data_IF_110779585297
#
_entry.id   IF_110779585297
#
_cell.length_a   1.000
_cell.length_b   1.000
_cell.length_c   1.000
_cell.angle_alpha   90.00
_cell.angle_beta   90.00
_cell.angle_gamma   90.00
#
_symmetry.space_group_name_H-M   'P 1'
#
loop_
_entity.id
_entity.type
_entity.pdbx_description
1 polymer ?
#
# COMPACT_ATOMS: atom_id res chain seq x y z
N UNK A 1 -16.76 29.69 31.64
CA UNK A 1 -17.21 28.46 32.25
C UNK A 1 -16.50 28.76 33.91
N UNK A 2 -17.78 29.23 34.86
CA UNK A 2 -17.29 28.85 36.38
C UNK A 2 -16.80 28.04 36.82
N UNK A 3 -15.60 28.12 37.35
CA UNK A 3 -14.93 26.54 37.93
C UNK A 3 -15.73 26.23 39.34
N UNK A 4 -16.64 25.13 38.82
CA UNK A 4 -17.58 25.01 39.99
C UNK A 4 -16.50 23.38 40.13
N UNK A 5 -16.45 23.52 41.38
CA UNK A 5 -15.73 22.44 41.93
C UNK A 5 -16.85 21.85 42.48
N UNK A 6 -16.45 20.09 42.15
CA UNK A 6 -17.82 19.14 42.05
C UNK A 6 -16.64 18.17 43.71
N UNK A 7 -17.81 17.55 44.20
CA UNK A 7 -17.44 16.36 45.10
C UNK A 7 -17.08 15.34 44.69
N UNK A 8 -16.80 13.68 45.38
CA UNK A 8 -17.48 12.62 45.12
C UNK A 8 -17.90 12.50 46.62
N UNK A 9 -19.17 11.88 46.24
CA UNK A 9 -19.92 11.66 47.19
C UNK A 9 -19.35 9.79 48.09
N UNK A 10 -19.51 9.99 49.33
CA UNK A 10 -19.04 8.76 50.06
C UNK A 10 -19.16 6.99 49.65
N UNK A 11 -20.38 6.89 49.23
CA UNK A 11 -20.74 5.97 48.25
C UNK A 11 -19.55 5.38 47.30
N UNK A 12 -18.88 6.31 46.81
CA UNK A 12 -18.29 5.92 45.35
C UNK A 12 -16.46 6.02 45.69
N UNK A 13 -16.15 6.25 47.03
CA UNK A 13 -14.64 6.07 47.87
C UNK A 13 -14.48 4.85 48.17
N UNK A 14 -13.23 4.83 47.54
CA UNK A 14 -13.01 3.57 48.85
C UNK A 14 -11.76 4.20 49.18
N UNK A 15 -11.62 4.35 50.78
CA UNK A 15 -10.48 4.72 51.72
C UNK A 15 -9.26 3.70 51.92
N UNK A 16 -8.34 3.96 52.12
CA UNK A 16 -6.84 3.87 52.26
C UNK A 16 -6.31 4.66 52.57
N UNK A 17 -5.36 3.91 54.05
CA UNK A 17 -4.06 4.86 54.42
C UNK A 17 -2.57 4.23 54.28
N UNK A 18 -1.69 4.57 54.46
CA UNK A 18 -0.22 3.94 53.82
C UNK A 18 0.52 4.82 54.31
N UNK A 19 1.65 4.44 54.88
CA UNK A 19 2.52 4.93 55.63
C UNK A 19 3.71 5.26 55.18
N UNK A 20 4.66 5.65 55.48
CA UNK A 20 5.77 5.51 53.93
C UNK A 20 6.18 6.99 53.46
N UNK A 21 7.03 7.03 51.95
CA UNK A 21 7.35 8.02 51.50
C UNK A 21 7.30 6.66 50.03
N UNK A 22 6.24 7.09 48.72
CA UNK A 22 5.82 7.06 47.83
C UNK A 22 5.91 7.56 46.38
N UNK A 23 6.26 7.22 45.50
CA UNK A 23 6.17 7.43 44.10
C UNK A 23 4.91 7.16 43.86
N UNK A 24 3.87 7.76 43.36
CA UNK A 24 2.45 8.28 42.87
C UNK A 24 2.27 6.64 42.42
N UNK A 25 2.41 6.28 40.93
CA UNK A 25 2.40 5.35 40.25
C UNK A 25 2.53 3.79 41.60
N UNK A 26 3.61 3.67 42.30
CA UNK A 26 3.91 2.96 43.43
C UNK A 26 2.51 2.95 43.84
N UNK A 27 2.71 3.92 44.85
CA UNK A 27 1.23 4.07 45.56
C UNK A 27 -0.04 3.41 45.34
N UNK A 28 -0.02 4.30 43.77
CA UNK A 28 -1.14 3.32 43.28
C UNK A 28 -1.38 1.97 42.87
N UNK A 29 -0.50 1.45 42.23
CA UNK A 29 0.03 -0.09 41.99
C UNK A 29 -0.01 -0.99 43.56
N UNK A 30 0.27 -0.32 44.57
CA UNK A 30 0.01 -0.68 46.08
C UNK A 30 -1.47 -1.10 46.36
N UNK A 31 -1.86 0.00 46.24
CA UNK A 31 -2.89 0.43 46.67
C UNK A 31 -4.66 -0.97 45.95
N UNK A 32 -4.60 -0.48 44.75
CA UNK A 32 -5.01 -1.17 44.01
C UNK A 32 -4.62 -3.14 43.91
N UNK A 33 -3.30 -3.39 44.48
CA UNK A 33 -3.71 -5.07 44.90
C UNK A 33 -3.79 -4.83 45.67
N UNK A 34 -3.87 -4.22 47.03
CA UNK A 34 -4.09 -4.29 48.18
C UNK A 34 -5.97 -4.48 48.55
N UNK A 35 -6.78 -3.61 47.64
CA UNK A 35 -8.25 -3.72 47.44
C UNK A 35 -8.55 -4.62 46.51
N UNK A 36 -8.01 -5.47 45.28
CA UNK A 36 -8.45 -6.70 45.06
C UNK A 36 -9.00 -5.82 43.55
N UNK A 37 -8.80 -4.57 43.08
CA UNK A 37 -9.46 -4.17 42.31
C UNK A 37 -9.62 -5.02 40.97
N UNK A 38 -10.56 -5.36 40.26
CA UNK A 38 -10.72 -5.97 39.13
C UNK A 38 -10.48 -4.39 37.78
N UNK A 39 -9.45 -4.55 36.91
CA UNK A 39 -9.21 -3.68 35.86
C UNK A 39 -8.69 -2.63 36.69
N UNK A 40 -7.50 -2.10 36.99
CA UNK A 40 -7.03 -1.08 38.12
C UNK A 40 -6.84 0.70 36.96
N UNK A 41 -7.11 -0.26 35.57
CA UNK A 41 -7.26 1.39 34.59
C UNK A 41 -8.39 2.22 34.72
N UNK A 42 -9.59 1.99 35.52
CA UNK A 42 -11.10 2.04 35.38
C UNK A 42 -10.67 3.11 36.72
N UNK A 43 -9.69 3.12 37.85
CA UNK A 43 -9.77 3.58 38.99
C UNK A 43 -9.22 5.04 38.73
N UNK A 44 -9.67 6.01 39.46
CA UNK A 44 -8.86 7.16 39.72
C UNK A 44 -7.94 7.17 41.31
N UNK A 45 -6.96 7.74 41.45
CA UNK A 45 -6.83 8.08 42.65
C UNK A 45 -6.75 9.28 43.11
N UNK A 46 -7.10 9.85 44.49
CA UNK A 46 -6.86 11.03 45.35
C UNK A 46 -5.90 10.61 46.29
N UNK A 47 -5.12 11.67 46.44
CA UNK A 47 -4.44 11.36 47.92
C UNK A 47 -4.48 12.80 48.65
N UNK A 48 -3.85 12.48 49.99
CA UNK A 48 -3.78 14.13 50.69
C UNK A 48 -2.38 13.86 51.36
N UNK A 49 -1.24 13.79 51.31
CA UNK A 49 -0.45 13.73 52.24
C UNK A 49 0.04 14.35 53.41
N UNK A 50 -0.21 13.88 54.60
CA UNK A 50 0.31 14.37 55.63
C UNK A 50 1.63 14.09 56.73
N UNK A 51 2.44 14.85 56.89
CA UNK A 51 3.59 14.02 57.28
C UNK A 51 4.21 12.49 56.19
N UNK A 52 4.20 11.63 57.22
CA UNK A 52 4.59 10.50 56.19
C UNK A 52 3.41 9.66 56.21
N UNK A 53 2.15 9.86 56.21
CA UNK A 53 0.57 9.97 56.06
C UNK A 53 0.21 9.88 54.97
N UNK A 54 0.17 9.34 53.53
CA UNK A 54 -0.83 9.23 52.60
C UNK A 54 -2.53 8.83 53.04
N UNK A 55 -3.23 9.35 52.70
CA UNK A 55 -4.89 9.38 52.59
C UNK A 55 -5.16 9.45 51.52
N UNK A 56 -5.51 7.79 50.82
CA UNK A 56 -5.63 7.89 49.37
C UNK A 56 -7.71 7.21 49.67
N UNK A 57 -7.84 7.76 48.29
CA UNK A 57 -9.06 8.04 47.90
C UNK A 57 -8.83 7.37 46.34
N UNK A 58 -9.97 6.14 46.54
CA UNK A 58 -9.85 5.33 45.15
C UNK A 58 -11.72 5.66 44.65
N UNK A 59 -11.83 5.63 43.24
CA UNK A 59 -12.97 5.78 42.51
C UNK A 59 -13.22 5.62 41.54
N UNK A 60 -13.97 4.83 40.81
CA UNK A 60 -14.07 4.36 39.86
C UNK A 60 -14.39 5.76 38.83
N UNK A 61 -13.53 5.82 37.53
CA UNK A 61 -13.44 6.89 36.65
C UNK A 61 -15.13 7.22 36.12
N UNK A 62 -15.75 6.50 35.68
CA UNK A 62 -17.08 6.31 35.71
C UNK A 62 -17.93 6.92 36.02
N UNK A 63 -17.54 7.62 37.71
CA UNK A 63 -18.92 7.44 38.41
C UNK A 63 -18.14 9.09 39.00
N UNK A 64 -16.88 9.60 38.07
CA UNK A 64 -16.65 11.32 38.52
C UNK A 64 -17.12 12.09 37.56
N UNK A 65 -17.33 13.52 38.37
CA UNK A 65 -18.59 14.42 37.24
C UNK A 65 -17.19 15.00 36.64
N UNK A 66 -17.86 15.34 35.22
CA UNK A 66 -16.81 15.93 34.16
C UNK A 66 -16.49 17.28 34.62
N UNK A 67 -15.93 17.53 35.77
CA UNK A 67 -14.92 18.75 36.32
C UNK A 67 -13.95 19.13 36.56
N UNK A 68 -13.02 20.60 36.83
CA UNK A 68 -11.84 21.06 36.57
C UNK A 68 -11.37 20.20 38.24
N UNK A 69 -12.07 20.72 38.95
CA UNK A 69 -12.03 20.14 40.21
C UNK A 69 -12.63 18.79 40.80
N UNK A 70 -12.03 17.83 41.22
CA UNK A 70 -13.18 17.20 41.91
C UNK A 70 -12.35 16.29 43.49
N UNK A 71 -12.76 16.82 44.56
CA UNK A 71 -12.65 16.20 45.63
C UNK A 71 -13.65 15.09 46.78
N UNK A 72 -12.45 14.14 47.20
CA UNK A 72 -13.03 13.17 48.31
C UNK A 72 -14.38 14.02 48.93
N UNK A 73 -15.62 13.43 49.29
CA UNK A 73 -16.49 14.50 50.00
C UNK A 73 -15.87 14.41 51.41
N UNK A 74 -14.94 13.60 52.11
CA UNK A 74 -14.48 13.43 53.59
C UNK A 74 -13.58 14.66 53.50
N UNK A 75 -12.87 15.56 52.24
CA UNK A 75 -12.11 16.15 52.61
C UNK A 75 -12.51 17.56 52.69
N UNK A 76 -13.72 18.07 51.82
CA UNK A 76 -14.10 19.04 51.99
C UNK A 76 -14.82 19.75 52.93
N UNK A 77 -15.14 18.90 54.17
CA UNK A 77 -15.50 19.63 55.65
C UNK A 77 -14.64 19.71 55.99
N UNK A 78 -13.23 19.44 55.83
CA UNK A 78 -12.14 20.71 56.94
C UNK A 78 -12.05 22.56 56.20
N UNK A 79 -13.05 22.86 55.66
CA UNK A 79 -13.39 23.99 55.25
C UNK A 79 -14.24 24.37 56.36
N UNK A 80 -14.95 23.91 57.24
CA UNK A 80 -15.71 23.75 58.25
C UNK A 80 -14.90 24.59 59.09
N UNK A 81 -13.72 24.03 59.54
CA UNK A 81 -12.34 24.55 60.24
C UNK A 81 -11.84 25.66 60.13
N UNK A 82 -11.58 26.03 59.20
CA UNK A 82 -10.96 26.99 58.17
C UNK A 82 -11.60 27.68 58.09
N UNK A 83 -12.91 28.09 57.64
CA UNK A 83 -13.83 29.11 58.23
C UNK A 83 -14.06 29.30 59.14
N UNK A 84 -13.65 29.01 60.53
CA UNK A 84 -14.51 28.91 61.95
C UNK A 84 -15.79 28.67 61.91
N UNK A 85 -15.90 27.97 61.15
CA UNK A 85 -17.77 27.57 61.04
C UNK A 85 -18.08 26.66 62.47
N UNK A 86 -16.82 26.06 62.85
CA UNK A 86 -16.95 25.18 64.54
C UNK A 86 -15.74 25.40 64.96
N UNK A 87 -15.48 25.21 66.33
CA UNK A 87 -14.40 25.98 67.03
C UNK A 87 -13.85 24.90 68.15
N UNK A 88 -14.57 23.31 67.67
CA UNK A 88 -14.12 22.00 68.18
C UNK A 88 -12.51 21.36 67.79
N UNK A 89 -11.69 20.97 68.23
CA UNK A 89 -10.80 20.71 67.53
C UNK A 89 -10.79 19.28 66.89
N UNK A 90 -11.18 18.42 67.70
CA UNK A 90 -11.65 17.12 66.98
C UNK A 90 -13.30 16.93 66.84
N UNK A 91 -13.42 16.70 65.77
CA UNK A 91 -15.10 16.36 65.42
C UNK A 91 -15.36 15.20 64.09
N UNK A 92 -16.25 14.84 64.51
CA UNK A 92 -16.25 13.58 63.80
C UNK A 92 -17.51 14.29 62.69
N UNK A 93 -17.43 14.04 61.45
CA UNK A 93 -19.00 13.80 60.41
C UNK A 93 -19.38 12.71 60.02
N UNK A 94 -20.25 12.63 60.78
CA UNK A 94 -21.54 10.84 60.28
C UNK A 94 -22.48 10.85 59.31
N UNK A 95 -22.65 10.42 58.10
CA UNK A 95 -23.42 10.33 57.36
C UNK A 95 -23.84 8.87 57.01
N UNK A 96 -25.07 9.46 56.74
CA UNK A 96 -26.01 7.69 56.43
C UNK A 96 -26.27 7.97 54.93
N UNK A 97 -26.28 6.79 54.48
CA UNK A 97 -26.30 6.52 52.72
C UNK A 97 -26.48 4.94 52.49
N UNK A 98 -27.81 4.66 52.54
CA UNK A 98 -28.61 3.46 52.67
C UNK A 98 -28.71 2.95 53.13
N UNK A 99 -27.58 1.91 53.55
CA UNK A 99 -27.42 0.55 54.13
C UNK A 99 -25.79 0.93 55.20
N UNK A 100 -25.05 2.35 54.80
CA UNK A 100 -23.99 2.26 55.22
C UNK A 100 -23.81 3.89 55.65
N UNK A 101 -23.29 3.69 57.38
CA UNK A 101 -22.51 4.74 57.88
C UNK A 101 -21.23 4.88 57.43
N UNK A 102 -20.83 6.29 57.19
CA UNK A 102 -19.89 6.97 57.14
C UNK A 102 -19.34 7.75 58.23
N UNK A 103 -17.88 7.27 58.91
CA UNK A 103 -17.56 8.20 59.78
C UNK A 103 -16.29 8.91 59.04
N UNK A 104 -16.05 10.40 59.41
CA UNK A 104 -14.93 10.91 58.85
C UNK A 104 -14.34 11.81 60.38
N UNK A 105 -13.21 11.49 60.77
CA UNK A 105 -12.68 12.12 62.31
C UNK A 105 -11.83 13.35 61.64
N UNK A 106 -11.94 13.99 62.58
CA UNK A 106 -10.82 15.66 61.95
C UNK A 106 -10.24 15.92 62.99
N UNK A 107 -8.93 16.13 63.58
CA UNK A 107 -8.04 16.65 64.42
C UNK A 107 -7.25 17.78 63.81
N UNK A 108 -8.04 18.51 64.81
CA UNK A 108 -7.02 20.44 64.66
C UNK A 108 -7.57 20.58 63.23
N UNK A 109 -8.72 20.41 62.96
CA UNK A 109 -9.11 20.43 61.60
C UNK A 109 -8.56 20.05 59.90
N UNK A 110 -7.96 18.81 60.41
CA UNK A 110 -6.99 17.76 59.30
C UNK A 110 -7.90 17.14 59.01
N UNK A 111 -8.10 16.23 58.44
CA UNK A 111 -8.59 15.00 58.49
C UNK A 111 -7.55 13.76 58.79
N UNK A 112 -8.08 13.25 59.43
CA UNK A 112 -7.40 11.80 59.84
C UNK A 112 -7.59 10.47 59.29
N UNK A 113 -9.04 10.32 59.66
CA UNK A 113 -9.51 8.84 58.81
C UNK A 113 -10.76 9.02 58.37
N UNK A 114 -11.23 8.18 57.79
CA UNK A 114 -12.58 7.72 57.13
C UNK A 114 -12.69 6.16 57.48
N UNK A 115 -14.43 5.78 58.08
CA UNK A 115 -14.44 4.49 58.54
C UNK A 115 -16.08 4.28 58.02
N UNK A 116 -16.10 2.79 57.26
CA UNK A 116 -17.35 2.75 56.58
C UNK A 116 -17.79 1.36 57.89
N UNK A 117 -19.21 1.63 58.18
CA UNK A 117 -20.29 0.63 58.96
C UNK A 117 -21.17 0.35 57.99
N UNK A 118 -21.46 -1.05 58.18
CA UNK A 118 -22.42 -1.58 57.36
C UNK A 118 -23.74 -1.27 58.78
N UNK A 119 -24.97 -0.54 58.30
CA UNK A 119 -26.48 -0.16 58.85
C UNK A 119 -27.20 -1.17 58.85
N UNK A 120 -27.92 -1.69 60.19
CA UNK A 120 -28.62 -2.75 60.42
C UNK A 120 -30.01 -2.16 60.41
N UNK A 121 -31.36 -2.56 60.58
CA UNK A 121 -32.62 -1.97 60.88
C UNK A 121 -32.61 -1.78 61.65
N UNK A 122 -32.05 -2.64 62.66
CA UNK A 122 -32.29 -2.39 64.08
C UNK A 122 -31.43 -1.66 64.56
N UNK A 123 -31.60 -0.50 65.30
CA UNK A 123 -30.85 1.11 65.23
C UNK A 123 -29.73 0.31 66.54
N UNK A 124 -30.52 -0.08 67.65
CA UNK A 124 -29.84 -0.70 68.74
C UNK A 124 -28.62 -1.27 68.77
N UNK A 125 -29.66 -2.42 68.12
CA UNK A 125 -28.91 -3.90 67.43
C UNK A 125 -27.27 -2.65 66.88
N UNK A 126 -27.62 -2.11 65.82
CA UNK A 126 -26.50 -1.19 65.07
C UNK A 126 -25.11 -0.88 65.96
N UNK A 127 -26.19 -0.04 67.05
CA UNK A 127 -25.33 0.95 67.46
C UNK A 127 -23.96 0.38 68.94
N UNK A 128 -24.22 -1.23 69.43
CA UNK A 128 -24.10 -2.21 70.17
C UNK A 128 -22.87 -2.90 69.35
N UNK A 129 -22.89 -3.72 67.87
CA UNK A 129 -22.25 -4.25 67.55
C UNK A 129 -21.23 -3.18 66.46
N UNK A 130 -21.53 -1.93 65.65
CA UNK A 130 -21.07 -1.77 65.02
C UNK A 130 -19.45 -0.52 65.22
N UNK A 131 -19.14 -0.95 67.17
CA UNK A 131 -18.41 0.01 67.40
C UNK A 131 -18.18 1.67 67.26
N UNK A 132 -18.91 2.09 66.94
CA UNK A 132 -19.27 3.61 66.60
C UNK A 132 -19.35 4.07 67.64
N UNK A 133 -19.47 3.92 69.05
CA UNK A 133 -19.04 4.59 70.13
C UNK A 133 -17.78 4.66 70.48
N UNK A 134 -17.06 3.29 70.58
CA UNK A 134 -15.96 3.06 70.71
C UNK A 134 -14.84 3.56 69.54
N UNK A 135 -15.17 4.21 68.59
CA UNK A 135 -14.69 4.73 67.32
C UNK A 135 -14.65 6.02 67.79
N UNK A 136 -15.84 6.57 68.30
CA UNK A 136 -16.20 8.21 68.67
C UNK A 136 -15.12 8.39 69.92
N UNK A 137 -14.97 7.50 70.86
CA UNK A 137 -13.91 7.68 71.62
C UNK A 137 -12.47 7.33 71.83
N UNK A 138 -12.62 6.32 70.80
CA UNK A 138 -10.78 6.46 70.28
C UNK A 138 -10.40 7.91 69.36
N UNK A 139 -11.25 8.17 68.68
CA UNK A 139 -10.61 9.31 68.20
C UNK A 139 -11.08 10.79 68.62
N UNK A 140 -11.25 10.81 70.07
CA UNK A 140 -11.53 12.03 70.97
C UNK A 140 -12.24 12.94 70.44
N UNK A 141 -13.51 12.69 69.82
CA UNK A 141 -14.55 13.21 69.46
C UNK A 141 -15.27 14.47 70.37
N UNK A 142 -14.79 15.50 69.80
CA UNK A 142 -15.35 16.76 70.89
C UNK A 142 -16.79 16.90 70.52
N UNK A 143 -17.06 16.86 69.04
CA UNK A 143 -18.56 17.01 68.52
C UNK A 143 -18.78 15.83 67.64
N UNK A 144 -20.11 16.03 67.66
CA UNK A 144 -21.04 15.21 66.27
C UNK A 144 -21.38 16.25 65.44
N UNK A 145 -21.41 16.01 63.53
CA UNK A 145 -21.63 17.04 63.02
C UNK A 145 -22.50 15.84 61.66
N UNK A 146 -23.70 16.24 61.10
CA UNK A 146 -24.25 15.34 60.46
C UNK A 146 -24.97 16.57 59.33
N UNK A 147 -24.95 16.31 58.35
CA UNK A 147 -25.18 16.90 56.91
C UNK A 147 -26.74 16.45 57.04
N UNK A 148 -27.59 15.83 57.71
CA UNK A 148 -28.80 15.48 57.44
C UNK A 148 -29.12 15.22 59.00
N UNK A 149 -30.38 15.40 59.27
CA UNK A 149 -31.15 14.68 60.72
C UNK A 149 -31.20 13.67 60.34
N UNK A 150 -31.40 12.54 61.01
CA UNK A 150 -31.82 11.17 60.95
C UNK A 150 -31.78 10.79 62.14
N UNK A 151 -33.24 9.82 62.52
CA UNK A 151 -33.12 9.79 64.27
C UNK A 151 -31.84 8.65 65.27
N UNK A 152 -31.26 8.51 64.39
CA UNK A 152 -29.96 7.37 64.34
C UNK A 152 -28.96 7.97 65.18
N UNK A 153 -28.77 9.48 64.50
CA UNK A 153 -27.56 10.52 64.40
C UNK A 153 -27.98 10.75 65.97
N UNK A 154 -29.19 11.32 66.37
CA UNK A 154 -29.53 11.35 67.07
C UNK A 154 -29.38 10.73 68.47
N UNK A 155 -29.80 9.32 68.84
CA UNK A 155 -29.15 8.42 69.48
C UNK A 155 -27.73 8.03 69.82
N UNK A 156 -27.13 7.85 68.44
CA UNK A 156 -25.76 7.75 68.72
C UNK A 156 -25.05 9.17 69.80
N UNK A 157 -25.66 10.62 69.19
CA UNK A 157 -25.03 11.41 69.68
C UNK A 157 -25.14 11.71 71.54
N UNK A 158 -26.60 11.10 71.98
CA UNK A 158 -26.98 11.25 72.77
C UNK A 158 -25.86 10.07 73.92
N UNK A 159 -26.32 8.72 73.36
CA UNK A 159 -25.42 7.69 73.64
C UNK A 159 -23.76 8.26 73.85
N UNK A 160 -23.45 8.73 72.65
CA UNK A 160 -21.82 9.06 73.08
C UNK A 160 -21.79 10.54 73.84
N UNK A 161 -22.45 10.51 74.58
CA UNK A 161 -22.84 12.44 75.17
C UNK A 161 -22.05 13.33 74.72
N UNK A 162 -22.38 13.53 72.93
CA UNK A 162 -21.59 14.49 72.36
C UNK A 162 -22.60 15.51 71.42
N UNK A 163 -21.95 17.11 72.23
CA UNK A 163 -23.14 17.52 70.82
C UNK A 163 -22.95 17.70 69.87
N UNK A 164 -24.33 17.53 69.40
CA UNK A 164 -24.82 17.20 67.86
C UNK A 164 -25.10 18.79 67.09
N UNK A 165 -24.44 19.09 65.87
CA UNK A 165 -24.64 20.10 64.99
C UNK A 165 -25.08 19.50 63.53
N UNK A 166 -26.11 19.72 62.98
CA UNK A 166 -26.22 19.66 61.55
C UNK A 166 -26.10 20.93 61.13
N UNK A 167 -25.07 20.28 59.59
CA UNK A 167 -24.83 21.46 58.38
C UNK A 167 -25.35 21.84 57.72
N UNK A 168 -25.86 23.10 57.77
CA UNK A 168 -26.77 23.77 56.75
C UNK A 168 -25.87 24.25 55.53
N UNK A 169 -25.09 23.71 55.39
CA UNK A 169 -23.95 24.64 54.14
C UNK A 169 -23.91 23.57 52.97
N UNK A 170 -24.35 24.53 52.09
CA UNK A 170 -24.10 23.66 50.78
C UNK A 170 -22.38 23.33 50.12
N UNK A 171 -22.70 21.36 50.01
CA UNK A 171 -21.50 21.11 49.99
C UNK A 171 -20.85 21.49 48.88
N UNK A 172 -21.72 22.57 47.88
CA UNK A 172 -20.77 23.16 46.89
C UNK A 172 -20.10 24.45 46.83
N UNK A 173 -20.63 25.11 48.46
CA UNK A 173 -19.69 25.80 48.68
C UNK A 173 -18.68 25.59 49.68
N UNK A 174 -18.84 24.63 50.63
CA UNK A 174 -17.96 23.99 51.00
C UNK A 174 -16.69 23.05 50.21
N UNK A 175 -17.03 22.92 48.84
CA UNK A 175 -15.60 22.69 48.18
C UNK A 175 -15.48 23.33 47.24
N UNK A 176 -15.93 24.74 47.23
CA UNK A 176 -15.24 25.98 46.39
C UNK A 176 -14.44 26.90 47.70
N UNK A 177 -15.09 26.61 48.92
CA UNK A 177 -13.71 27.19 49.94
C UNK A 177 -12.53 26.24 50.00
N UNK A 178 -12.98 24.88 49.69
CA UNK A 178 -11.82 23.97 49.96
C UNK A 178 -10.92 24.13 48.81
N UNK A 179 -10.84 24.83 47.97
CA UNK A 179 -10.35 25.54 46.28
C UNK A 179 -9.50 26.25 47.04
N UNK A 180 -9.56 27.09 47.86
CA UNK A 180 -8.85 28.09 48.73
C UNK A 180 -7.81 27.81 49.34
N UNK A 181 -8.15 26.31 49.47
CA UNK A 181 -7.23 25.78 51.30
C UNK A 181 -6.23 24.47 50.39
N UNK A 182 -6.03 24.20 49.48
CA UNK A 182 -5.67 23.58 48.83
C UNK A 182 -4.19 23.22 49.41
N UNK A 183 -3.88 21.91 50.24
CA UNK A 183 -2.87 21.10 50.27
C UNK A 183 -2.20 21.17 49.08
N UNK A 184 -0.49 21.71 49.67
CA UNK A 184 0.18 21.58 48.46
C UNK A 184 0.78 20.24 48.39
N UNK A 185 0.39 19.23 49.18
CA UNK A 185 0.91 17.89 49.38
C UNK A 185 -0.46 17.03 49.14
N UNK A 186 -1.64 17.49 48.30
CA UNK A 186 -2.52 16.52 47.57
C UNK A 186 -2.68 16.80 46.50
N UNK A 187 -2.81 15.16 45.70
CA UNK A 187 -3.33 14.84 44.56
C UNK A 187 -4.87 15.12 44.49
N UNK A 188 -5.58 16.03 44.00
CA UNK A 188 -7.03 15.94 43.64
C UNK A 188 -7.25 15.37 42.22
N UNK A 189 -8.50 14.74 41.97
CA UNK A 189 -8.84 14.33 40.65
C UNK A 189 -9.03 15.64 39.73
N UNK A 190 -7.89 16.12 39.05
CA UNK A 190 -8.23 16.92 38.05
C UNK A 190 -8.80 16.22 36.91
N UNK A 191 -9.96 16.49 36.16
CA UNK A 191 -10.61 15.71 35.27
C UNK A 191 -9.25 15.99 34.41
N UNK A 192 -8.60 15.06 33.57
CA UNK A 192 -8.27 14.90 32.48
C UNK A 192 -9.29 14.95 31.51
N UNK A 193 -9.42 15.63 30.81
CA UNK A 193 -10.14 15.54 29.50
C UNK A 193 -9.22 15.07 28.69
N UNK A 194 -9.32 12.88 28.36
CA UNK A 194 -9.11 12.69 27.62
C UNK A 194 -9.05 13.47 25.97
N UNK A 195 -8.37 14.61 26.35
CA UNK A 195 -8.23 15.49 24.95
C UNK A 195 -6.67 14.71 24.06
N UNK A 196 -7.13 13.50 23.53
CA UNK A 196 -6.06 12.71 22.47
C UNK A 196 -4.54 14.30 22.03
N UNK A 197 -3.67 13.57 22.70
CA UNK A 197 -2.94 15.14 22.50
C UNK A 197 -2.83 15.50 21.20
N UNK A 198 -3.08 16.99 20.75
CA UNK A 198 -2.82 17.36 19.47
C UNK A 198 -1.89 16.41 18.36
N UNK A 199 -0.58 16.68 18.70
CA UNK A 199 0.47 15.47 18.24
C UNK A 199 -0.76 14.01 17.89
N UNK A 200 -1.30 13.59 18.60
CA UNK A 200 -2.32 11.88 17.90
C UNK A 200 -2.53 12.36 16.86
N UNK A 201 -3.37 13.40 17.21
CA UNK A 201 -4.44 13.73 15.95
C UNK A 201 -3.45 14.18 14.46
N UNK A 202 -2.35 14.47 14.54
CA UNK A 202 -1.33 15.02 13.67
C UNK A 202 -0.65 13.06 13.36
N UNK A 203 -0.47 12.57 14.27
CA UNK A 203 0.05 11.31 13.54
C UNK A 203 -0.99 10.46 12.69
N UNK A 204 -2.08 10.42 13.68
CA UNK A 204 -3.68 9.57 12.92
C UNK A 204 -4.13 10.70 11.41
N UNK A 205 -3.96 12.09 11.10
CA UNK A 205 -3.90 12.42 9.89
C UNK A 205 -2.25 12.20 8.79
N UNK A 206 -1.77 11.70 9.32
CA UNK A 206 -0.16 11.94 8.67
C UNK A 206 -0.37 10.08 7.96
N UNK A 207 -0.58 9.06 9.01
CA UNK A 207 -0.58 7.95 8.33
C UNK A 207 -2.16 7.35 7.84
N UNK A 208 -2.86 8.25 7.72
CA UNK A 208 -4.33 8.46 6.51
C UNK A 208 -3.72 9.24 5.19
N UNK A 209 -2.85 10.20 5.21
CA UNK A 209 -2.23 10.65 4.11
C UNK A 209 -1.02 9.97 3.31
N UNK A 210 -0.31 9.15 4.23
CA UNK A 210 0.41 7.62 3.67
C UNK A 210 -0.48 7.02 3.37
N UNK A 211 -1.28 6.43 3.85
CA UNK A 211 -2.08 5.09 3.55
C UNK A 211 -2.62 5.90 1.81
N UNK A 212 -3.02 6.79 1.85
CA UNK A 212 -3.82 7.49 0.41
C UNK A 212 -2.93 7.49 -0.67
N UNK A 213 -1.55 8.13 -0.20
CA UNK A 213 -0.70 8.52 -1.23
C UNK A 213 0.10 6.90 -1.91
N UNK A 214 0.12 5.59 -0.80
CA UNK A 214 0.31 4.36 -0.99
C UNK A 214 -0.34 3.82 -2.34
N UNK A 215 -2.05 3.98 -1.46
CA UNK A 215 -3.04 3.62 -2.48
C UNK A 215 -3.20 4.45 -4.06
N UNK A 216 -2.61 5.44 -3.97
CA UNK A 216 -2.53 6.05 -5.38
C UNK A 216 -1.65 5.66 -6.33
N UNK A 217 -0.41 5.67 -5.60
CA UNK A 217 1.17 4.55 -6.21
C UNK A 217 0.62 3.63 -6.52
N UNK A 218 0.02 2.70 -5.77
CA UNK A 218 -0.50 1.46 -6.13
C UNK A 218 -0.67 1.41 -7.10
N UNK A 219 -2.09 2.04 -7.31
CA UNK A 219 -3.04 2.36 -8.63
C UNK A 219 -2.57 2.38 -9.71
N UNK A 220 -1.69 3.37 -9.94
CA UNK A 220 -0.79 4.34 -10.99
C UNK A 220 -0.08 2.87 -11.40
N UNK A 221 0.99 2.00 -10.47
CA UNK A 221 1.85 0.76 -11.07
C UNK A 221 0.95 0.07 -11.78
N UNK A 222 -0.34 -0.79 -10.69
CA UNK A 222 -1.06 -1.47 -11.40
C UNK A 222 -1.69 -1.20 -12.75
N UNK A 223 -2.11 -0.09 -12.82
CA UNK A 223 -2.38 0.47 -14.82
C UNK A 223 -1.26 0.55 -15.26
N UNK A 224 -0.08 0.72 -14.98
CA UNK A 224 1.08 0.63 -15.70
C UNK A 224 1.49 -0.86 -16.31
N UNK A 225 1.63 -1.56 -15.31
CA UNK A 225 1.31 -3.28 -15.02
C UNK A 225 0.68 -3.75 -16.13
N UNK A 226 -0.62 -3.79 -15.85
CA UNK A 226 -1.62 -4.13 -16.60
C UNK A 226 -1.63 -3.68 -18.30
N UNK A 227 -1.20 -2.79 -18.69
CA UNK A 227 -0.71 -2.09 -19.91
C UNK A 227 0.25 -3.06 -20.29
N UNK A 228 1.58 -2.89 -19.63
CA UNK A 228 2.78 -3.74 -20.02
C UNK A 228 2.29 -5.49 -20.09
N UNK A 229 1.88 -5.96 -19.29
CA UNK A 229 1.20 -7.29 -19.49
C UNK A 229 0.62 -7.34 -20.79
N UNK A 230 -0.51 -6.61 -20.89
CA UNK A 230 -1.28 -6.58 -22.34
C UNK A 230 -0.29 -6.20 -23.96
N UNK A 231 0.89 -5.53 -23.55
CA UNK A 231 1.52 -5.55 -24.65
C UNK A 231 2.53 -6.52 -25.11
N UNK A 232 3.09 -7.28 -23.86
CA UNK A 232 4.06 -8.43 -23.73
C UNK A 232 3.33 -9.54 -24.53
N UNK A 233 1.51 -9.96 -24.67
CA UNK A 233 0.80 -10.73 -25.13
C UNK A 233 0.85 -10.46 -26.37
N UNK A 234 0.75 -9.08 -26.73
CA UNK A 234 0.35 -8.77 -28.28
C UNK A 234 1.80 -9.04 -28.68
N UNK A 235 3.35 -8.67 -28.32
CA UNK A 235 3.91 -9.34 -29.04
C UNK A 235 4.26 -10.60 -28.76
N UNK A 236 3.96 -11.35 -28.05
CA UNK A 236 4.26 -12.99 -28.16
C UNK A 236 3.19 -13.33 -28.89
N UNK A 237 1.81 -13.34 -29.18
CA UNK A 237 0.75 -13.27 -30.37
C UNK A 237 1.81 -12.91 -31.87
N UNK A 238 2.62 -11.79 -31.93
CA UNK A 238 2.81 -11.27 -33.15
C UNK A 238 3.75 -12.40 -33.48
N UNK A 239 5.25 -12.43 -32.30
CA UNK A 239 6.34 -13.12 -32.49
C UNK A 239 5.88 -14.95 -32.93
N UNK A 240 5.32 -15.41 -32.70
CA UNK A 240 4.15 -16.53 -32.61
C UNK A 240 3.89 -16.57 -34.08
N UNK A 241 3.22 -15.69 -34.83
CA UNK A 241 2.54 -15.55 -36.03
C UNK A 241 4.05 -15.11 -36.70
N UNK A 242 4.51 -14.21 -36.91
CA UNK A 242 5.88 -14.30 -37.32
C UNK A 242 6.80 -15.59 -37.58
N UNK A 243 7.07 -16.23 -36.71
CA UNK A 243 7.30 -17.76 -37.19
C UNK A 243 6.66 -19.15 -38.04
N UNK A 244 5.13 -18.59 -37.67
CA UNK A 244 4.69 -19.07 -38.47
C UNK A 244 5.05 -19.07 -39.95
N UNK A 245 4.48 -17.84 -40.38
CA UNK A 245 4.98 -17.03 -41.68
C UNK A 245 6.40 -17.61 -42.07
N UNK A 246 7.69 -17.65 -41.41
CA UNK A 246 9.01 -17.81 -41.86
C UNK A 246 8.88 -19.28 -41.65
N UNK A 247 8.32 -20.42 -41.14
CA UNK A 247 8.04 -22.16 -41.28
C UNK A 247 7.38 -22.41 -42.21
N UNK A 248 6.45 -21.79 -42.69
CA UNK A 248 5.68 -21.87 -44.40
C UNK A 248 6.15 -21.42 -45.31
N UNK A 249 7.00 -19.88 -44.92
CA UNK A 249 8.05 -19.72 -46.26
C UNK A 249 8.95 -20.85 -46.47
N UNK A 250 9.46 -21.02 -45.24
CA UNK A 250 10.95 -22.17 -45.80
C UNK A 250 10.39 -22.81 -46.20
N UNK A 251 9.13 -24.06 -45.66
CA UNK A 251 8.74 -25.31 -46.63
C UNK A 251 8.59 -24.97 -48.01
N UNK A 252 7.34 -23.89 -48.48
CA UNK A 252 7.71 -23.58 -49.64
C UNK A 252 8.78 -22.96 -50.32
N UNK A 253 10.02 -22.61 -49.98
CA UNK A 253 11.27 -22.40 -50.41
C UNK A 253 12.01 -23.96 -50.36
N UNK A 254 11.61 -24.99 -49.81
CA UNK A 254 12.56 -26.24 -49.58
C UNK A 254 11.52 -26.79 -50.73
N UNK A 255 10.45 -26.96 -51.40
CA UNK A 255 9.49 -27.50 -52.41
C UNK A 255 10.15 -26.72 -53.34
N UNK A 256 10.12 -25.28 -53.34
CA UNK A 256 10.71 -25.06 -55.07
C UNK A 256 12.22 -25.68 -55.12
N UNK A 257 13.03 -25.48 -54.41
CA UNK A 257 14.29 -25.89 -54.24
C UNK A 257 14.76 -27.92 -54.85
N UNK A 258 13.79 -28.21 -54.36
CA UNK A 258 13.61 -29.92 -54.66
C UNK A 258 13.05 -29.46 -56.06
N UNK A 259 12.20 -28.75 -56.65
CA UNK A 259 11.78 -28.70 -57.95
C UNK A 259 12.85 -28.25 -58.87
N UNK A 260 13.38 -27.35 -58.35
CA UNK A 260 14.62 -26.57 -59.30
C UNK A 260 15.64 -27.79 -59.33
N UNK A 261 15.73 -28.26 -58.34
CA UNK A 261 17.02 -29.60 -58.62
C UNK A 261 16.63 -30.77 -59.81
N UNK A 262 15.23 -31.36 -59.48
CA UNK A 262 14.91 -32.05 -60.35
C UNK A 262 14.78 -31.39 -61.91
N UNK A 263 14.29 -30.32 -62.56
CA UNK A 263 14.43 -29.67 -63.55
C UNK A 263 15.79 -29.55 -63.75
N UNK A 264 16.66 -29.33 -63.17
CA UNK A 264 18.81 -29.56 -63.10
C UNK A 264 18.59 -30.63 -63.72
N UNK A 265 18.50 -31.61 -63.28
CA UNK A 265 18.85 -33.46 -63.35
C UNK A 265 18.32 -33.32 -64.87
N UNK A 266 16.98 -33.15 -65.06
CA UNK A 266 16.05 -33.09 -66.93
C UNK A 266 17.18 -32.24 -68.00
N UNK A 267 17.55 -31.65 -67.27
CA UNK A 267 18.42 -30.55 -68.32
C UNK A 267 19.41 -30.92 -68.70
N UNK A 268 20.32 -31.58 -67.70
CA UNK A 268 21.74 -32.38 -67.76
C UNK A 268 21.10 -33.41 -68.49
N UNK A 269 20.47 -34.37 -68.47
CA UNK A 269 20.24 -35.32 -69.42
C UNK A 269 19.64 -35.20 -70.57
N UNK A 270 19.37 -33.88 -70.98
CA UNK A 270 19.11 -33.63 -72.27
C UNK A 270 20.40 -32.95 -72.53
N UNK A 271 21.26 -32.02 -71.80
CA UNK A 271 22.35 -31.61 -72.55
C UNK A 271 23.53 -32.86 -73.26
N UNK A 272 23.15 -33.78 -71.99
CA UNK A 272 24.13 -35.07 -72.42
C UNK A 272 23.82 -35.78 -73.51
N UNK A 273 22.40 -36.28 -73.84
CA UNK A 273 21.79 -36.60 -75.28
C UNK A 273 22.24 -35.53 -76.43
N UNK A 274 22.43 -34.57 -75.89
CA UNK A 274 22.81 -33.28 -76.94
C UNK A 274 24.05 -33.63 -77.67
N UNK A 275 25.17 -33.65 -76.51
CA UNK A 275 26.60 -33.68 -76.84
C UNK A 275 26.92 -34.88 -77.74
N UNK A 276 25.96 -36.21 -77.14
CA UNK A 276 26.09 -37.73 -77.64
C UNK A 276 25.93 -37.43 -79.43
N UNK A 277 25.10 -36.69 -79.78
CA UNK A 277 24.06 -36.32 -80.54
C UNK A 277 25.26 -35.62 -81.62
N UNK A 278 25.72 -34.43 -81.01
CA UNK A 278 27.08 -33.64 -81.66
C UNK A 278 28.09 -34.42 -82.16
N UNK A 279 28.62 -35.22 -80.80
CA UNK A 279 29.58 -35.63 -81.02
C UNK A 279 29.74 -36.87 -82.70
N UNK A 280 28.22 -37.45 -82.73
CA UNK A 280 28.17 -38.32 -84.01
C UNK A 280 27.92 -37.60 -84.99
N UNK A 281 27.69 -36.11 -85.17
CA UNK A 281 27.68 -35.35 -86.09
C UNK A 281 29.36 -35.37 -86.70
N UNK A 282 30.10 -34.77 -85.61
CA UNK A 282 31.37 -34.47 -86.01
C UNK A 282 32.33 -35.57 -86.24
N UNK A 283 32.28 -36.77 -85.88
CA UNK A 283 32.78 -37.86 -86.79
C UNK A 283 32.61 -38.07 -88.04
N UNK A 284 30.92 -37.54 -88.37
CA UNK A 284 30.97 -37.98 -89.38
C UNK A 284 31.14 -36.72 -90.59
N UNK A 285 31.61 -35.50 -90.08
CA UNK A 285 31.78 -34.45 -90.91
C UNK A 285 33.45 -34.44 -90.99
N UNK A 286 33.92 -34.55 -92.52
CA UNK A 286 34.84 -34.24 -93.29
C UNK A 286 34.44 -32.95 -94.70
N UNK A 287 35.46 -31.57 -93.82
CA UNK A 287 35.72 -30.13 -94.29
C UNK A 287 36.60 -30.03 -95.03
N UNK A 288 36.13 -30.15 -96.36
CA UNK A 288 37.66 -29.48 -97.03
C UNK A 288 38.38 -28.40 -96.90
N UNK A 289 39.18 -28.01 -96.66
CA UNK A 289 40.27 -26.74 -96.39
C UNK A 289 39.92 -26.02 -97.31
N UNK A 290 39.76 -26.15 -98.50
CA UNK A 290 39.46 -25.04 -99.27
C UNK A 290 37.74 -24.37 -99.36
N UNK A 291 36.54 -25.69 -98.98
CA UNK A 291 35.64 -25.07 -98.53
C UNK A 291 35.54 -24.42 -97.09
N UNK A 292 36.21 -24.29 -96.31
CA UNK A 292 36.71 -23.43 -94.79
C UNK A 292 36.91 -22.47 -95.60
N UNK A 293 37.80 -22.08 -96.05
CA UNK A 293 38.51 -20.90 -96.71
C UNK A 293 37.82 -19.82 -97.55
N UNK A 294 36.74 -20.78 -97.79
CA UNK A 294 35.75 -20.39 -98.74
C UNK A 294 34.73 -19.03 -98.03
N UNK A 295 34.19 -20.20 -96.82
CA UNK A 295 33.45 -19.91 -96.26
C UNK A 295 34.07 -18.81 -95.22
N UNK A 296 35.00 -19.01 -94.61
CA UNK A 296 35.88 -17.96 -93.84
C UNK A 296 35.66 -16.46 -94.56
N UNK A 297 35.95 -16.49 -95.47
CA UNK A 297 36.00 -15.37 -96.40
C UNK A 297 35.11 -14.51 -97.24
N UNK A 298 33.88 -15.61 -97.02
CA UNK A 298 32.23 -14.99 -97.00
C UNK A 298 31.42 -14.96 -96.07
N UNK A 299 31.67 -15.20 -94.58
CA UNK A 299 31.46 -15.21 -93.42
C UNK A 299 32.15 -13.24 -93.22
N UNK A 300 33.00 -13.24 -92.99
CA UNK A 300 34.06 -11.70 -93.20
C UNK A 300 33.74 -11.16 -93.80
N UNK A 301 33.58 -11.14 -95.13
CA UNK A 301 32.63 -10.05 -96.18
C UNK A 301 31.29 -9.89 -95.65
N UNK A 302 30.38 -10.81 -95.69
CA UNK A 302 29.00 -10.66 -94.61
C UNK A 302 29.51 -9.56 -93.28
N UNK A 303 30.04 -10.09 -92.85
CA UNK A 303 30.10 -9.10 -91.33
C UNK A 303 30.73 -7.56 -91.48
N UNK A 304 31.41 -7.76 -92.52
CA UNK A 304 32.36 -6.55 -93.19
C UNK A 304 31.37 -5.08 -93.44
N UNK A 305 30.04 -5.64 -94.12
CA UNK A 305 28.61 -4.85 -94.60
C UNK A 305 27.69 -5.18 -93.87
N UNK A 306 27.79 -5.68 -92.80
CA UNK A 306 26.48 -5.93 -91.79
C UNK A 306 25.29 -6.63 -92.39
N UNK A 307 25.37 -7.37 -93.72
CA UNK A 307 24.46 -8.34 -94.52
C UNK A 307 23.94 -9.28 -93.75
N UNK A 308 22.33 -9.15 -93.50
CA UNK A 308 21.82 -9.97 -93.00
C UNK A 308 21.32 -11.69 -93.71
N UNK A 309 21.53 -12.82 -93.80
CA UNK A 309 21.27 -13.74 -94.82
C UNK A 309 20.07 -14.58 -94.59
N UNK A 310 19.64 -15.05 -95.10
CA UNK A 310 18.64 -16.61 -94.54
C UNK A 310 18.98 -18.01 -94.75
N UNK A 311 20.15 -18.00 -95.73
CA UNK A 311 20.27 -18.74 -96.20
C UNK A 311 21.74 -18.44 -96.84
N UNK A 312 23.14 -20.11 -96.80
CA UNK A 312 24.02 -19.58 -97.19
C UNK A 312 24.80 -21.27 -97.85
N UNK A 313 24.58 -21.60 -99.33
CA UNK A 313 25.03 -22.42 -99.79
C UNK A 313 26.20 -22.53 -100.43
N UNK A 314 27.04 -23.22 -100.23
CA UNK A 314 28.46 -23.69 -101.21
C UNK A 314 28.48 -24.67 -101.62
N UNK A 315 28.70 -24.87 -103.18
CA UNK A 315 29.25 -25.84 -103.93
C UNK A 315 30.32 -25.89 -104.28
N UNK A 316 31.43 -26.09 -103.98
CA UNK A 316 32.60 -25.70 -104.56
C UNK A 316 33.53 -24.45 -104.68
N UNK A 317 33.36 -23.66 -105.54
CA UNK A 317 33.71 -22.34 -105.99
C UNK A 317 32.71 -21.31 -105.62
N UNK A 318 31.61 -21.74 -105.98
CA UNK A 318 29.90 -21.28 -105.88
C UNK A 318 29.63 -20.94 -104.69
N UNK A 319 29.18 -19.58 -104.66
CA UNK A 319 28.48 -19.38 -103.18
C UNK A 319 26.86 -18.67 -103.86
N UNK A 320 26.03 -19.08 -103.22
CA UNK A 320 25.14 -18.94 -103.04
C UNK A 320 24.23 -18.08 -101.73
N UNK A 321 23.77 -17.08 -102.31
CA UNK A 321 23.26 -16.16 -100.73
C UNK A 321 21.97 -15.69 -100.59
N UNK A 322 21.31 -15.92 -100.06
CA UNK A 322 20.08 -15.57 -99.69
C UNK A 322 19.70 -14.42 -98.66
N UNK A 323 19.37 -13.32 -99.18
CA UNK A 323 19.72 -11.94 -97.84
C UNK A 323 18.35 -11.80 -97.49
N UNK A 324 17.93 -11.50 -95.87
CA UNK A 324 16.89 -11.34 -95.56
C UNK A 324 15.87 -10.45 -95.79
N UNK A 325 16.02 -9.01 -96.37
CA UNK A 325 15.25 -8.17 -97.07
C UNK A 325 16.61 -7.23 -98.15
N UNK A 326 15.33 -6.89 -98.80
CA UNK A 326 16.13 -6.11 -100.26
C UNK A 326 16.57 -5.61 -100.00
N UNK A 327 17.08 -4.71 -98.76
CA UNK A 327 18.16 -3.76 -98.67
C UNK A 327 19.20 -4.55 -98.79
N UNK A 328 19.45 -5.04 -98.02
CA UNK A 328 20.51 -6.56 -97.49
C UNK A 328 20.57 -6.85 -99.21
N UNK A 329 20.23 -7.39 -100.00
CA UNK A 329 20.35 -7.40 -101.23
C UNK A 329 21.06 -6.48 -102.03
N UNK A 330 20.17 -5.21 -101.96
CA UNK A 330 21.23 -4.15 -103.00
C UNK A 330 22.37 -3.64 -102.17
N UNK A 331 22.74 -3.64 -100.78
CA UNK A 331 24.13 -3.45 -100.75
C UNK A 331 24.99 -5.02 -101.17
N UNK A 332 24.39 -5.77 -101.15
CA UNK A 332 25.87 -6.78 -101.57
C UNK A 332 25.99 -6.92 -103.37
N UNK A 333 24.93 -5.99 -103.63
CA UNK A 333 25.15 -6.24 -104.99
C UNK A 333 26.31 -5.09 -105.23
N UNK A 334 26.21 -3.81 -104.22
CA UNK A 334 26.70 -2.64 -104.33
C UNK A 334 28.42 -3.31 -103.59
N UNK A 335 29.21 -4.34 -102.96
CA UNK A 335 29.71 -4.53 -102.48
C UNK A 335 30.46 -5.66 -102.72
N UNK A 336 29.76 -6.22 -103.99
CA UNK A 336 30.32 -7.85 -104.43
C UNK A 336 31.60 -7.67 -105.24
N UNK A 337 32.27 -6.66 -106.02
CA UNK A 337 33.04 -6.24 -106.74
C UNK A 337 33.77 -5.25 -105.79
N UNK A 338 35.64 -5.93 -105.66
CA UNK A 338 36.48 -6.88 -106.90
C UNK A 338 36.63 -8.06 -105.89
N UNK A 339 35.88 -8.78 -104.46
CA UNK A 339 35.86 -9.57 -103.60
C UNK A 339 35.44 -10.94 -104.48
N UNK A 340 34.62 -11.05 -104.68
CA UNK A 340 33.53 -11.67 -105.76
C UNK A 340 33.45 -11.85 -107.17
N UNK A 341 33.22 -12.40 -107.78
CA UNK A 341 32.64 -12.49 -109.54
C UNK A 341 30.98 -12.69 -109.40
N UNK A 342 30.21 -12.08 -109.58
CA UNK A 342 28.49 -11.55 -109.43
C UNK A 342 28.37 -12.74 -110.85
N UNK A 343 27.86 -14.43 -110.52
CA UNK A 343 27.39 -15.08 -111.39
C UNK A 343 25.86 -14.55 -112.16
N UNK A 344 24.78 -13.98 -111.09
CA UNK A 344 24.19 -14.67 -111.74
C UNK A 344 23.04 -13.54 -109.87
N UNK A 345 22.19 -13.23 -110.41
CA UNK A 345 21.29 -12.22 -109.25
C UNK A 345 19.82 -12.77 -110.12
N UNK A 346 18.76 -13.15 -108.93
CA UNK A 346 17.54 -13.33 -108.59
C UNK A 346 16.90 -12.30 -107.63
N UNK A 347 16.07 -11.14 -108.16
CA UNK A 347 16.18 -10.03 -107.69
C UNK A 347 14.37 -10.57 -106.71
N UNK A 348 13.21 -11.82 -107.12
CA UNK A 348 12.30 -12.18 -106.45
C UNK A 348 12.63 -12.71 -105.01
N UNK A 349 13.94 -13.16 -105.22
CA UNK A 349 14.55 -14.42 -103.98
C UNK A 349 14.93 -13.75 -103.58
N UNK A 350 15.62 -12.36 -103.41
CA UNK A 350 16.94 -11.07 -102.84
C UNK A 350 17.99 -12.59 -102.97
N UNK A 351 18.16 -12.93 -103.79
CA UNK A 351 19.41 -14.14 -104.31
C UNK A 351 20.85 -13.86 -105.18
N UNK A 352 21.71 -13.94 -104.99
CA UNK A 352 23.17 -13.44 -105.19
C UNK A 352 23.92 -14.91 -105.61
N UNK A 353 24.24 -15.87 -106.76
CA UNK A 353 25.35 -16.59 -106.64
C UNK A 353 26.17 -15.86 -107.21
N UNK A 354 27.37 -16.01 -106.42
CA UNK A 354 28.87 -15.33 -106.46
C UNK A 354 30.08 -16.58 -107.13
N UNK A 355 31.21 -16.63 -107.52
CA UNK A 355 32.72 -17.19 -107.78
C UNK A 355 33.22 -16.85 -106.83
N UNK A 356 34.17 -17.57 -105.92
CA UNK A 356 35.05 -17.13 -105.30
C UNK A 356 36.34 -17.23 -106.61
N UNK A 357 36.88 -15.53 -105.79
CA UNK A 357 38.25 -15.23 -106.93
C UNK A 357 38.85 -15.99 -105.88
N UNK A 358 40.17 -16.85 -106.65
CA UNK A 358 41.26 -17.74 -105.69
C UNK A 358 42.20 -16.77 -105.12
#
# INVERSE_FOLDING_TARGET
MKNKAHFIGFENLIYKQKNGNFEEDNLFKELTKECDLQNPFEYQLAFLKQDQIYHCFLTWAAKLPKTKFCFPEPLIFQSLFLENKIKEENFCILEISSKKVFLCFYEQGKFKTFKTLNFYDNIEEFINQSRILELLQHYESKMLLSVKAHEIIDLISTKAKLPLKIIQEDKIALSNHSIHHLDKNANFIKYYQKHLPWYFKFIFLFALSFIINIGILSLIDFTQYQSAKKAHLQNEISQNKIYEIQENQNQKLKVNIEKLQLEIQVQDLLLEKYSEQLSKITQNFKANKNTISILTKTIAWLNEYSLRITDLMIDKTFITIKFSNEEDFNKALQFTSPKFNLISQDKSLHEITLRALQ
#
